data_IF_316213979626
#
_entry.id   IF_316213979626
#
_cell.length_a   1.000
_cell.length_b   1.000
_cell.length_c   1.000
_cell.angle_alpha   90.00
_cell.angle_beta   90.00
_cell.angle_gamma   90.00
#
_symmetry.space_group_name_H-M   'P 1'
#
loop_
_entity.id
_entity.type
_entity.pdbx_description
1 polymer ?
#
# COMPACT_ATOMS: atom_id res chain seq x y z
N UNK A 1 9.51 -20.12 -8.88
CA UNK A 1 9.39 -19.02 -10.07
C UNK A 1 8.76 -17.75 -9.33
N UNK A 2 9.81 -16.59 -9.54
CA UNK A 2 9.30 -15.37 -9.26
C UNK A 2 7.94 -14.65 -9.69
N UNK A 3 7.89 -13.49 -8.83
CA UNK A 3 6.53 -12.87 -9.54
C UNK A 3 6.56 -11.95 -11.32
N UNK A 4 8.14 -11.99 -11.42
CA UNK A 4 8.54 -11.83 -13.12
C UNK A 4 8.15 -12.53 -13.86
N UNK A 5 7.64 -13.78 -13.84
CA UNK A 5 7.66 -15.05 -14.76
C UNK A 5 6.22 -14.91 -15.21
N UNK A 6 5.46 -14.41 -14.37
CA UNK A 6 4.35 -15.04 -13.75
C UNK A 6 3.34 -14.23 -14.64
N UNK A 7 3.21 -12.55 -14.69
CA UNK A 7 2.67 -11.73 -15.47
C UNK A 7 2.93 -11.73 -16.74
N UNK A 8 3.82 -12.28 -17.47
CA UNK A 8 4.23 -12.22 -18.84
C UNK A 8 3.44 -13.42 -19.38
N UNK A 9 3.80 -14.80 -18.43
CA UNK A 9 2.91 -15.92 -18.62
C UNK A 9 1.15 -15.47 -19.05
N UNK A 10 0.48 -14.94 -17.89
CA UNK A 10 -0.87 -14.26 -17.92
C UNK A 10 -1.13 -13.66 -19.79
N UNK A 11 -0.06 -11.94 -19.26
CA UNK A 11 -0.38 -11.58 -20.29
C UNK A 11 -0.70 -12.45 -21.94
N UNK A 12 0.76 -13.04 -22.29
CA UNK A 12 0.50 -13.92 -23.41
C UNK A 12 -0.50 -15.20 -23.39
N UNK A 13 -1.08 -15.31 -22.54
CA UNK A 13 -2.25 -16.81 -22.50
C UNK A 13 -3.21 -15.74 -23.00
N UNK A 14 -3.23 -14.40 -22.25
CA UNK A 14 -4.62 -13.33 -22.46
C UNK A 14 -4.79 -12.75 -23.83
N UNK A 15 -3.47 -12.88 -24.67
CA UNK A 15 -3.77 -12.16 -25.73
C UNK A 15 -3.97 -12.55 -27.04
N UNK A 16 -3.87 -14.41 -27.24
CA UNK A 16 -4.40 -15.45 -27.58
C UNK A 16 -5.68 -15.24 -27.96
N UNK A 17 -6.73 -15.64 -26.86
CA UNK A 17 -8.21 -15.01 -27.31
C UNK A 17 -8.22 -14.24 -27.79
N UNK A 18 -7.85 -12.94 -27.51
CA UNK A 18 -8.50 -11.95 -27.93
C UNK A 18 -7.65 -11.92 -29.38
N UNK A 19 -6.76 -12.28 -30.26
CA UNK A 19 -6.77 -12.43 -31.15
C UNK A 19 -7.72 -13.17 -32.25
N UNK A 20 -8.03 -14.15 -31.22
CA UNK A 20 -8.92 -15.24 -32.27
C UNK A 20 -10.70 -14.76 -32.08
N UNK A 21 -10.87 -13.40 -31.08
CA UNK A 21 -12.08 -13.52 -31.38
C UNK A 21 -12.23 -12.16 -32.20
N UNK A 22 -13.50 -12.78 -32.79
CA UNK A 22 -13.95 -12.09 -33.97
C UNK A 22 -15.21 -11.11 -33.60
N UNK A 23 -15.75 -10.94 -32.30
CA UNK A 23 -16.96 -10.29 -31.78
C UNK A 23 -16.08 -8.93 -30.84
N UNK A 24 -17.48 -7.76 -31.17
CA UNK A 24 -16.84 -6.83 -30.03
C UNK A 24 -15.64 -5.97 -30.36
N UNK A 25 -15.17 -5.29 -29.69
CA UNK A 25 -13.97 -4.72 -29.84
C UNK A 25 -12.89 -5.46 -30.10
N UNK A 26 -12.84 -6.32 -30.20
CA UNK A 26 -11.91 -7.81 -30.69
C UNK A 26 -11.38 -8.10 -32.80
N UNK A 27 -12.93 -7.44 -33.14
CA UNK A 27 -13.15 -7.80 -34.57
C UNK A 27 -12.35 -7.48 -35.16
N UNK A 28 -11.26 -6.22 -35.41
CA UNK A 28 -10.29 -5.60 -35.68
C UNK A 28 -8.55 -5.94 -35.47
N UNK A 29 -8.70 -6.45 -33.94
CA UNK A 29 -7.48 -6.79 -32.99
C UNK A 29 -6.80 -7.99 -33.94
N UNK A 30 -5.58 -7.22 -34.21
CA UNK A 30 -4.92 -9.02 -34.70
C UNK A 30 -3.22 -8.65 -34.81
N UNK A 31 -2.85 -9.70 -33.82
CA UNK A 31 -1.48 -10.02 -33.43
C UNK A 31 -0.56 -10.55 -34.22
N UNK A 32 0.21 -9.78 -34.83
CA UNK A 32 1.91 -9.83 -35.63
C UNK A 32 2.12 -10.73 -34.43
N UNK A 33 3.25 -11.83 -34.75
CA UNK A 33 4.54 -11.78 -34.28
C UNK A 33 5.57 -10.80 -33.17
N UNK A 34 5.38 -9.95 -34.23
CA UNK A 34 6.06 -8.53 -33.74
C UNK A 34 5.52 -7.94 -32.09
N UNK A 35 4.15 -7.95 -32.43
CA UNK A 35 3.51 -7.34 -31.68
C UNK A 35 2.91 -8.07 -29.85
N UNK A 36 3.51 -9.57 -30.35
CA UNK A 36 3.62 -10.80 -29.24
C UNK A 36 4.99 -10.71 -28.51
N UNK A 37 6.31 -10.43 -29.32
CA UNK A 37 7.19 -10.29 -28.76
C UNK A 37 7.36 -8.72 -28.02
N UNK A 38 6.74 -7.77 -28.65
CA UNK A 38 6.37 -6.42 -27.77
C UNK A 38 6.02 -6.50 -26.98
N UNK A 39 4.65 -7.03 -26.40
CA UNK A 39 3.76 -7.61 -25.28
C UNK A 39 4.93 -8.00 -24.34
N UNK A 40 5.12 -9.38 -24.96
CA UNK A 40 6.32 -10.11 -24.00
C UNK A 40 6.94 -9.06 -23.28
N UNK A 41 7.74 -8.62 -23.93
CA UNK A 41 9.40 -7.60 -23.21
C UNK A 41 8.44 -6.69 -22.49
N UNK A 42 7.18 -5.85 -23.12
CA UNK A 42 6.63 -4.80 -21.74
C UNK A 42 6.40 -5.75 -21.14
N UNK A 43 5.48 -7.23 -20.73
CA UNK A 43 5.24 -8.03 -19.68
C UNK A 43 6.72 -7.66 -18.52
N UNK A 44 8.12 -8.13 -18.97
CA UNK A 44 9.18 -8.54 -18.01
C UNK A 44 9.17 -6.72 -17.69
N UNK A 45 9.51 -6.05 -18.28
CA UNK A 45 9.47 -4.73 -17.90
C UNK A 45 8.63 -3.84 -17.31
N UNK A 46 7.55 -4.49 -17.31
CA UNK A 46 6.13 -3.08 -16.50
C UNK A 46 6.37 -2.67 -15.05
N UNK A 47 7.29 -3.05 -14.59
CA UNK A 47 7.61 -3.19 -13.04
C UNK A 47 9.74 -2.32 -12.95
N UNK A 48 10.13 -2.42 -13.98
CA UNK A 48 11.33 -2.12 -13.91
C UNK A 48 11.97 -1.03 -12.99
N UNK A 49 10.93 0.45 -12.96
CA UNK A 49 11.40 1.41 -11.80
C UNK A 49 10.87 1.39 -10.24
N UNK A 50 10.42 -0.41 -10.18
CA UNK A 50 10.06 -0.66 -8.60
C UNK A 50 12.07 -0.82 -8.32
N UNK A 51 13.11 -1.07 -8.74
CA UNK A 51 14.20 -0.57 -8.25
C UNK A 51 14.82 0.22 -7.63
N UNK A 52 13.79 1.82 -7.70
CA UNK A 52 14.16 3.07 -6.83
C UNK A 52 13.47 3.39 -6.24
N UNK A 53 12.44 2.30 -5.58
CA UNK A 53 11.09 2.11 -4.50
C UNK A 53 12.33 1.48 -2.96
N UNK A 54 11.70 2.73 -2.40
CA UNK A 54 13.25 2.03 -0.96
C UNK A 54 12.21 0.78 -0.42
N UNK A 55 13.13 -0.03 -0.17
CA UNK A 55 12.69 -1.59 0.41
C UNK A 55 11.89 -1.70 1.32
N UNK A 56 11.89 -0.73 2.40
CA UNK A 56 11.23 -0.39 3.77
C UNK A 56 9.88 0.03 3.27
N UNK A 57 9.30 0.52 2.37
CA UNK A 57 8.21 1.18 1.69
C UNK A 57 7.31 -0.21 0.99
N UNK A 58 8.31 -0.65 0.33
CA UNK A 58 7.99 -1.91 -0.13
C UNK A 58 7.11 -2.84 0.92
N UNK A 59 8.15 -3.65 1.63
CA UNK A 59 7.78 -4.36 2.60
C UNK A 59 7.44 -3.72 3.84
N UNK A 60 6.81 -3.10 4.14
CA UNK A 60 6.13 -2.36 5.03
C UNK A 60 4.89 -3.21 5.10
N UNK A 61 5.08 -3.90 6.63
CA UNK A 61 4.02 -4.73 7.43
C UNK A 61 3.17 -4.46 8.10
N UNK A 62 3.56 -3.30 9.12
CA UNK A 62 2.93 -2.70 10.18
C UNK A 62 2.55 -0.83 9.66
N UNK A 63 1.25 -0.25 10.91
CA UNK A 63 1.06 0.89 9.88
C UNK A 63 2.42 1.99 11.02
N UNK A 64 2.86 1.27 11.82
CA UNK A 64 3.92 2.18 12.50
C UNK A 64 5.56 1.91 12.23
N UNK A 65 5.31 1.03 11.15
CA UNK A 65 6.73 0.14 10.81
C UNK A 65 7.57 1.57 9.54
N UNK A 66 8.74 1.76 9.97
CA UNK A 66 9.78 2.08 9.23
C UNK A 66 10.67 1.61 8.58
N UNK A 67 12.27 1.42 9.15
CA UNK A 67 13.49 1.16 9.35
C UNK A 67 13.37 -0.36 10.59
N UNK A 68 12.49 0.06 11.60
CA UNK A 68 12.07 -0.50 12.62
C UNK A 68 10.78 -0.62 12.83
N UNK A 69 9.61 -1.33 13.08
CA UNK A 69 8.61 -0.96 13.96
C UNK A 69 8.28 -0.18 15.21
N UNK A 70 8.06 1.11 15.47
CA UNK A 70 7.89 2.13 16.23
C UNK A 70 6.90 1.92 17.58
N UNK A 71 6.19 0.35 17.08
CA UNK A 71 5.52 -0.21 18.21
C UNK A 71 5.81 -0.68 19.62
N UNK A 72 7.38 -0.70 19.54
CA UNK A 72 8.27 -1.07 20.36
C UNK A 72 8.46 0.32 21.49
N UNK A 73 8.83 1.43 20.90
CA UNK A 73 9.10 2.55 21.98
C UNK A 73 7.51 3.03 22.09
N UNK A 74 6.18 2.84 22.15
CA UNK A 74 4.85 2.80 22.71
C UNK A 74 4.57 1.73 23.29
N UNK A 75 5.39 0.79 23.35
CA UNK A 75 5.33 -0.41 24.75
C UNK A 75 6.24 0.22 25.79
N UNK A 76 7.46 0.75 25.58
CA UNK A 76 7.71 1.77 26.43
C UNK A 76 7.64 2.29 27.45
N UNK A 77 6.50 3.63 26.48
CA UNK A 77 5.62 4.31 26.92
C UNK A 77 4.63 3.81 27.75
N UNK A 78 3.69 2.96 27.01
CA UNK A 78 2.73 2.26 28.22
C UNK A 78 3.09 1.62 29.43
N UNK A 79 4.25 1.41 29.68
CA UNK A 79 5.37 0.62 30.69
C UNK A 79 5.21 1.52 32.13
N UNK A 80 6.03 2.63 31.15
CA UNK A 80 5.87 4.01 31.96
C UNK A 80 4.81 4.54 32.50
N UNK A 81 3.35 4.61 31.96
CA UNK A 81 2.50 4.79 32.76
C UNK A 81 1.88 4.03 33.28
N UNK A 82 2.12 2.55 33.40
CA UNK A 82 2.07 1.59 34.76
C UNK A 82 2.95 1.92 35.49
N UNK A 83 4.08 2.12 35.38
CA UNK A 83 4.57 2.43 36.78
C UNK A 83 4.29 3.94 37.35
N UNK A 84 3.61 4.90 36.59
CA UNK A 84 3.49 6.07 36.61
C UNK A 84 2.20 5.81 38.02
N UNK A 85 1.71 4.65 37.46
CA UNK A 85 0.17 4.34 38.37
C UNK A 85 0.53 3.69 39.20
N UNK A 86 1.27 2.80 39.28
CA UNK A 86 2.11 2.16 40.84
C UNK A 86 2.62 2.62 41.77
N UNK A 87 3.53 4.22 41.21
CA UNK A 87 3.89 5.11 42.16
C UNK A 87 2.97 5.93 42.54
N UNK A 88 1.94 6.69 41.93
CA UNK A 88 0.65 7.47 42.17
C UNK A 88 0.16 6.31 43.83
N UNK A 89 -0.50 5.30 43.46
CA UNK A 89 -0.88 4.46 44.45
C UNK A 89 -0.18 4.37 45.78
N UNK A 90 1.08 4.09 45.44
CA UNK A 90 1.68 4.42 46.84
C UNK A 90 2.59 5.70 47.80
N UNK A 91 1.84 6.54 46.75
CA UNK A 91 2.53 7.62 47.31
C UNK A 91 1.42 8.50 48.12
N UNK A 92 -0.01 7.50 47.38
CA UNK A 92 -1.54 7.92 48.31
C UNK A 92 -1.59 7.28 49.48
N UNK A 93 -1.01 5.98 49.73
CA UNK A 93 -1.08 5.19 50.70
C UNK A 93 -0.24 5.61 51.72
N UNK A 94 1.05 6.28 51.08
CA UNK A 94 1.86 6.61 52.30
C UNK A 94 1.07 8.06 52.70
N UNK A 95 0.51 9.05 52.33
CA UNK A 95 -0.28 9.72 52.89
C UNK A 95 -1.24 9.80 53.73
N UNK A 96 -1.53 8.37 53.59
CA UNK A 96 -2.56 7.71 54.54
C UNK A 96 -3.61 7.68 53.82
N UNK A 97 -4.06 7.14 52.78
CA UNK A 97 -5.13 6.54 52.06
C UNK A 97 -5.84 5.09 52.22
N UNK A 98 -6.85 5.14 51.85
CA UNK A 98 -7.15 3.77 52.18
C UNK A 98 -6.44 2.83 50.96
N UNK A 99 -5.49 1.98 51.12
CA UNK A 99 -4.76 1.21 50.79
C UNK A 99 -5.69 0.26 50.32
N UNK A 100 -6.72 -0.52 50.68
CA UNK A 100 -7.14 -1.85 50.39
C UNK A 100 -8.25 -1.17 48.80
N UNK A 101 -9.22 -0.01 49.21
CA UNK A 101 -9.46 1.12 48.12
C UNK A 101 -8.73 1.45 46.71
N UNK A 102 -7.32 1.85 47.53
CA UNK A 102 -6.47 2.23 46.21
C UNK A 102 -5.67 1.19 45.68
N UNK A 103 -5.28 0.00 46.22
CA UNK A 103 -4.98 -1.15 45.07
C UNK A 103 -6.34 -1.33 44.34
N UNK A 104 -7.71 -1.52 44.98
CA UNK A 104 -8.33 -2.03 43.84
C UNK A 104 -8.45 -1.10 42.72
N UNK A 105 -8.22 0.11 42.72
CA UNK A 105 -8.09 1.62 41.66
C UNK A 105 -7.15 0.99 40.74
N UNK A 106 -6.00 0.71 41.52
CA UNK A 106 -4.89 0.72 40.57
C UNK A 106 -4.63 -0.82 39.70
N UNK A 107 -5.43 -1.24 40.28
CA UNK A 107 -5.88 -3.31 39.37
C UNK A 107 -6.51 -2.84 38.26
N UNK A 108 -7.90 -1.49 38.83
CA UNK A 108 -8.46 -2.08 37.05
C UNK A 108 -8.14 -0.84 36.45
N UNK A 109 -6.74 0.22 36.64
CA UNK A 109 -5.95 1.45 35.95
C UNK A 109 -5.01 0.26 35.33
N UNK A 110 -4.52 -0.46 35.62
CA UNK A 110 -3.26 -1.56 35.09
C UNK A 110 -4.16 -2.40 33.96
N UNK A 111 -5.21 -2.67 34.25
CA UNK A 111 -6.01 -3.92 33.14
C UNK A 111 -6.18 -2.67 31.82
N UNK A 112 -7.18 -1.34 32.04
CA UNK A 112 -7.16 -0.59 31.09
C UNK A 112 -6.18 0.06 30.06
N UNK A 113 -5.30 0.09 30.82
CA UNK A 113 -4.14 0.33 30.23
C UNK A 113 -3.33 -1.31 28.91
N UNK A 114 -2.97 -1.75 29.85
CA UNK A 114 -3.57 -3.06 29.22
C UNK A 114 -4.00 -3.11 27.66
N UNK A 115 -5.87 -3.03 28.40
CA UNK A 115 -6.35 -3.35 26.77
C UNK A 115 -5.95 -2.14 26.28
N UNK A 116 -5.45 -0.54 26.62
CA UNK A 116 -5.59 0.10 25.25
C UNK A 116 -4.10 -0.04 24.30
N UNK A 117 -3.40 -0.74 25.42
CA UNK A 117 -2.04 -1.14 24.22
C UNK A 117 -2.69 -2.38 23.77
N UNK A 118 -3.05 -3.35 23.54
CA UNK A 118 -3.25 -4.46 23.26
C UNK A 118 -4.24 -3.79 21.74
N UNK A 119 -5.49 -3.05 22.16
CA UNK A 119 -6.13 -2.68 21.02
C UNK A 119 -5.40 -1.39 20.05
N UNK A 120 -3.95 -0.92 20.61
CA UNK A 120 -2.88 -0.08 19.70
C UNK A 120 -2.03 -1.05 18.90
N UNK A 121 -1.75 -2.27 19.56
CA UNK A 121 -1.00 -2.98 18.98
C UNK A 121 -1.40 -3.89 17.46
N UNK A 122 -2.82 -4.59 18.02
CA UNK A 122 -3.64 -4.75 17.00
C UNK A 122 -4.41 -3.39 15.88
N UNK A 123 -4.30 -2.55 16.16
CA UNK A 123 -4.17 -1.60 15.02
C UNK A 123 -3.22 -1.63 14.49
N UNK A 124 -1.86 -1.37 14.96
CA UNK A 124 -0.77 -1.51 14.30
C UNK A 124 -0.30 -2.01 13.32
N UNK A 125 -0.98 -3.47 13.40
CA UNK A 125 -1.14 -5.10 12.37
C UNK A 125 -1.46 -4.47 11.07
N UNK A 126 -2.48 -3.66 11.02
CA UNK A 126 -3.39 -3.14 9.99
C UNK A 126 -4.44 -4.02 9.61
N UNK A 127 -5.15 -4.12 8.51
CA UNK A 127 -6.70 -4.66 8.17
C UNK A 127 -7.31 -4.32 7.08
N UNK A 128 -7.70 -4.98 6.46
CA UNK A 128 -8.94 -4.67 5.34
C UNK A 128 -9.50 -2.86 5.34
N UNK A 129 -9.75 -2.83 6.84
CA UNK A 129 -10.98 -1.98 7.28
C UNK A 129 -10.53 -1.51 8.46
N UNK A 130 -10.37 0.30 9.49
CA UNK A 130 -10.67 0.74 10.34
C UNK A 130 -11.53 1.58 10.13
N UNK A 131 -12.57 1.54 10.88
CA UNK A 131 -13.83 2.53 11.19
C UNK A 131 -13.72 3.29 11.93
N UNK A 132 -14.37 4.30 12.03
CA UNK A 132 -14.64 5.61 12.35
C UNK A 132 -14.51 5.35 14.02
N UNK A 133 -14.98 4.40 14.64
CA UNK A 133 -15.44 4.30 15.56
C UNK A 133 -13.53 3.58 16.57
N UNK A 134 -12.88 2.89 15.97
CA UNK A 134 -11.58 2.53 15.99
C UNK A 134 -10.84 3.57 16.09
N UNK A 135 -10.94 4.43 14.97
CA UNK A 135 -10.26 5.84 14.98
C UNK A 135 -9.74 6.69 15.81
N UNK A 136 -11.02 7.12 16.55
CA UNK A 136 -11.80 7.38 17.44
C UNK A 136 -11.20 7.12 18.69
N UNK A 137 -10.90 5.84 19.28
CA UNK A 137 -10.46 5.21 20.26
C UNK A 137 -9.09 5.56 20.09
N UNK A 138 -8.23 4.91 18.59
CA UNK A 138 -6.72 5.66 18.85
C UNK A 138 -6.19 7.10 19.12
N UNK A 139 -7.56 7.71 19.07
CA UNK A 139 -7.46 9.40 19.42
C UNK A 139 -7.40 9.61 20.40
N UNK A 140 -8.34 9.10 21.40
CA UNK A 140 -8.71 8.52 22.77
C UNK A 140 -7.63 8.60 23.70
N UNK A 141 -7.31 7.21 23.54
CA UNK A 141 -5.75 6.69 23.77
C UNK A 141 -4.38 7.45 23.55
N UNK A 142 -4.17 8.23 22.60
CA UNK A 142 -3.33 9.27 21.91
C UNK A 142 -3.05 10.18 23.31
N UNK A 143 -4.99 10.43 23.98
CA UNK A 143 -4.22 11.86 24.77
C UNK A 143 -3.98 11.65 25.97
N UNK A 144 -3.82 10.14 26.30
CA UNK A 144 -3.05 10.13 27.59
C UNK A 144 -1.75 10.51 27.83
N UNK A 145 -1.45 10.64 29.27
CA UNK A 145 -0.05 12.09 29.09
C UNK A 145 1.37 10.76 29.81
N UNK A 146 2.07 11.19 29.95
CA UNK A 146 3.48 10.86 30.72
C UNK A 146 4.31 12.05 30.82
N UNK A 147 5.28 11.59 31.49
CA UNK A 147 6.24 12.94 31.95
C UNK A 147 7.33 11.99 31.46
N UNK A 148 8.32 13.24 30.57
CA UNK A 148 9.46 12.98 29.66
C UNK A 148 10.35 13.80 30.66
N UNK A 149 11.54 13.37 31.41
CA UNK A 149 12.56 14.14 32.01
C UNK A 149 13.90 14.30 31.33
N UNK A 150 14.01 12.95 30.15
CA UNK A 150 15.11 13.38 29.37
C UNK A 150 14.97 13.79 28.13
N UNK A 151 15.97 14.71 27.53
CA UNK A 151 16.06 15.76 25.77
C UNK A 151 16.49 14.97 25.08
N UNK A 152 14.96 15.05 24.15
CA UNK A 152 15.06 14.15 23.17
C UNK A 152 15.63 14.28 21.75
N UNK A 153 16.28 15.95 22.35
CA UNK A 153 17.37 16.29 20.89
C UNK A 153 18.74 16.14 21.18
N UNK A 154 19.32 15.70 21.32
CA UNK A 154 20.22 14.48 22.08
C UNK A 154 20.24 13.09 21.33
N UNK A 155 21.89 13.21 21.06
CA UNK A 155 21.81 11.49 20.24
C UNK A 155 21.20 11.06 18.42
N UNK A 156 20.64 12.14 18.26
CA UNK A 156 20.25 11.99 16.83
C UNK A 156 21.13 12.69 15.85
N UNK A 157 20.08 12.10 14.49
CA UNK A 157 21.09 13.08 13.51
C UNK A 157 20.84 14.18 13.18
N UNK A 158 21.92 14.93 12.38
CA UNK A 158 21.57 16.43 11.96
C UNK A 158 20.32 16.36 11.19
N UNK A 159 20.10 16.01 10.40
CA UNK A 159 18.85 16.05 9.61
C UNK A 159 17.25 15.63 10.47
N UNK A 160 17.36 15.13 11.39
CA UNK A 160 16.42 14.79 12.53
C UNK A 160 16.28 16.15 13.59
N UNK A 161 17.75 16.67 13.80
CA UNK A 161 17.64 18.11 14.63
C UNK A 161 17.17 18.91 14.03
N UNK A 162 17.71 19.71 12.87
CA UNK A 162 16.90 20.47 12.14
C UNK A 162 15.49 20.57 11.86
N UNK A 163 14.58 19.03 12.09
CA UNK A 163 13.48 19.12 12.11
C UNK A 163 12.91 19.44 13.46
N UNK A 164 13.52 19.63 14.17
CA UNK A 164 12.94 19.58 15.77
C UNK A 164 13.41 20.49 16.29
N UNK A 165 14.15 21.15 15.20
CA UNK A 165 14.58 22.86 15.86
C UNK A 165 12.99 23.53 15.16
N UNK A 166 12.64 23.55 14.02
CA UNK A 166 10.91 23.92 13.69
C UNK A 166 10.06 24.64 14.94
N UNK A 167 10.43 23.87 16.17
CA UNK A 167 9.04 23.90 17.34
C UNK A 167 10.57 24.46 18.57
N UNK A 168 10.47 25.13 18.98
CA UNK A 168 11.03 25.72 20.41
C UNK A 168 11.11 24.37 21.60
N UNK A 169 12.38 24.03 22.48
CA UNK A 169 12.09 23.08 23.00
C UNK A 169 11.47 23.41 24.53
N UNK A 170 10.87 22.35 24.38
CA UNK A 170 9.96 22.40 26.03
C UNK A 170 11.00 22.55 26.94
N UNK A 171 10.50 23.17 28.10
CA UNK A 171 11.68 22.83 29.72
C UNK A 171 10.96 21.43 30.12
N UNK A 172 11.92 20.63 30.81
CA UNK A 172 12.28 19.56 31.55
C UNK A 172 11.79 19.50 32.76
N UNK A 173 11.05 19.09 33.44
CA UNK A 173 10.32 17.61 32.92
C UNK A 173 8.97 18.42 32.27
N UNK A 174 8.78 17.11 31.12
CA UNK A 174 7.53 17.76 30.02
C UNK A 174 6.64 16.67 29.91
N UNK A 175 5.12 17.20 30.34
CA UNK A 175 4.04 16.40 30.00
C UNK A 175 3.64 16.06 28.80
N UNK A 176 4.03 14.99 27.93
CA UNK A 176 3.41 15.29 26.75
C UNK A 176 2.22 13.60 26.42
N UNK A 177 1.74 13.85 25.10
CA UNK A 177 0.63 13.14 25.10
C UNK A 177 1.04 11.31 24.95
N UNK A 178 0.85 10.85 24.88
CA UNK A 178 1.25 8.99 24.71
C UNK A 178 1.34 8.80 23.45
N UNK A 179 0.96 9.03 22.16
CA UNK A 179 0.88 9.45 20.96
C UNK A 179 0.59 10.33 20.13
N UNK A 180 1.56 10.98 19.24
CA UNK A 180 1.60 12.47 18.80
C UNK A 180 2.05 12.13 17.52
N UNK A 181 1.18 13.46 16.51
CA UNK A 181 1.51 13.65 15.59
C UNK A 181 2.16 15.10 15.91
N UNK A 182 3.67 14.96 15.07
CA UNK A 182 4.56 16.74 15.87
C UNK A 182 4.95 17.17 14.28
N UNK A 183 5.47 17.73 14.56
CA UNK A 183 6.21 19.10 13.43
C UNK A 183 7.52 18.12 12.72
N UNK A 184 8.24 17.54 13.69
CA UNK A 184 9.22 16.93 13.57
C UNK A 184 9.06 16.04 12.68
N UNK A 185 7.93 15.25 12.76
CA UNK A 185 7.21 13.75 12.45
C UNK A 185 6.86 14.05 10.40
N UNK A 186 6.38 15.39 10.00
CA UNK A 186 6.56 15.80 8.76
C UNK A 186 7.86 15.98 7.53
N UNK A 187 8.37 15.21 6.58
CA UNK A 187 9.23 15.23 6.02
C UNK A 187 9.30 16.30 5.13
N UNK A 188 9.53 16.95 4.25
CA UNK A 188 9.00 18.18 3.14
C UNK A 188 10.21 17.25 2.13
N UNK A 189 9.74 17.38 0.78
CA UNK A 189 10.68 17.03 -0.19
C UNK A 189 11.94 18.47 0.06
N UNK A 190 12.37 17.82 -0.91
CA UNK A 190 13.84 18.84 -0.64
C UNK A 190 13.82 19.20 -2.02
N UNK A 191 13.33 18.40 -3.09
CA UNK A 191 13.43 18.96 -4.61
C UNK A 191 12.21 18.26 -4.82
N UNK A 192 10.92 18.49 -5.20
CA UNK A 192 9.34 18.29 -5.64
C UNK A 192 9.85 17.06 -6.86
N UNK A 193 9.02 16.27 -6.77
CA UNK A 193 9.46 15.14 -7.94
C UNK A 193 9.08 15.64 -9.25
N UNK A 194 9.50 15.66 -10.53
CA UNK A 194 9.24 16.08 -11.69
C UNK A 194 8.13 15.97 -12.28
N UNK A 195 7.52 14.64 -11.74
CA UNK A 195 6.11 14.22 -11.87
C UNK A 195 4.73 15.29 -11.56
N UNK A 196 5.57 15.80 -10.40
CA UNK A 196 4.05 17.22 -10.14
C UNK A 196 4.03 18.10 -11.20
N UNK A 197 5.40 18.50 -11.81
CA UNK A 197 5.29 19.50 -13.18
C UNK A 197 4.70 19.41 -13.97
N UNK A 198 3.06 20.42 -14.08
CA UNK A 198 2.07 20.30 -15.22
C UNK A 198 2.67 20.18 -16.41
N UNK A 199 4.08 20.69 -16.74
CA UNK A 199 4.72 20.94 -18.13
C UNK A 199 6.12 19.57 -18.27
N UNK A 200 5.52 18.59 -17.32
CA UNK A 200 6.43 17.63 -17.55
C UNK A 200 6.39 16.41 -19.07
N UNK A 201 7.61 16.43 -19.81
CA UNK A 201 7.39 16.20 -21.07
C UNK A 201 6.68 14.22 -21.18
N UNK A 202 6.16 13.75 -20.14
CA UNK A 202 5.98 12.34 -19.94
C UNK A 202 4.56 12.46 -19.80
N UNK A 203 3.71 13.98 -19.56
CA UNK A 203 2.38 14.66 -19.79
C UNK A 203 1.89 13.09 -18.46
N UNK A 204 2.39 13.37 -17.15
CA UNK A 204 1.91 12.61 -15.94
C UNK A 204 1.30 13.61 -15.46
N UNK A 205 0.26 12.69 -14.57
CA UNK A 205 -0.86 13.88 -13.62
C UNK A 205 -0.90 13.34 -12.60
N UNK A 206 0.24 13.15 -11.68
CA UNK A 206 -0.45 12.18 -10.62
C UNK A 206 -0.53 13.48 -9.30
N UNK A 207 -0.95 13.26 -8.35
CA UNK A 207 -1.38 14.09 -6.96
C UNK A 207 -0.07 13.67 -6.09
N UNK A 208 0.61 14.28 -6.00
CA UNK A 208 1.93 14.35 -5.36
C UNK A 208 1.47 14.85 -3.43
N UNK A 209 1.68 14.47 -2.60
CA UNK A 209 1.23 14.16 -1.13
C UNK A 209 2.28 15.79 -0.93
N UNK A 210 1.56 16.68 -0.06
CA UNK A 210 2.51 17.74 0.42
C UNK A 210 3.65 17.44 1.24
N UNK A 211 3.95 16.39 2.16
CA UNK A 211 5.06 15.88 1.99
C UNK A 211 5.65 14.34 1.98
N UNK A 212 7.16 14.43 1.47
CA UNK A 212 7.52 13.45 1.37
C UNK A 212 7.31 11.81 2.06
N UNK A 213 6.84 12.30 3.51
CA UNK A 213 6.48 11.24 4.70
C UNK A 213 5.93 12.14 5.69
N UNK A 214 5.34 11.31 6.24
CA UNK A 214 3.73 11.51 7.65
C UNK A 214 4.71 10.57 8.50
N UNK A 215 5.36 10.88 9.69
CA UNK A 215 5.60 9.90 10.28
C UNK A 215 4.82 9.78 11.45
N UNK A 216 3.17 10.73 11.59
CA UNK A 216 2.31 11.01 12.55
C UNK A 216 2.53 9.89 13.42
N UNK A 217 1.95 9.63 14.64
CA UNK A 217 1.83 8.42 15.30
C UNK A 217 0.45 8.23 14.89
N UNK A 218 -0.40 9.00 15.59
CA UNK A 218 -1.79 9.08 15.20
C UNK A 218 -2.24 8.89 13.79
N UNK A 219 -1.44 9.97 13.33
CA UNK A 219 -1.89 9.81 11.66
C UNK A 219 -1.85 8.58 10.74
N UNK A 220 -0.67 7.76 11.34
CA UNK A 220 -0.35 5.99 10.47
C UNK A 220 -1.18 5.20 11.30
N UNK A 221 -1.55 5.33 12.66
CA UNK A 221 -2.26 4.10 12.90
C UNK A 221 -3.71 4.53 12.43
N UNK A 222 -4.55 5.65 12.40
CA UNK A 222 -5.62 6.43 11.61
C UNK A 222 -5.68 5.74 10.17
N UNK A 223 -4.91 4.54 9.82
CA UNK A 223 -4.71 4.42 7.82
C UNK A 223 -6.12 3.72 7.97
N UNK A 224 -6.90 3.94 7.15
CA UNK A 224 -8.39 3.08 7.16
C UNK A 224 -8.06 1.50 6.24
N UNK A 225 -7.04 1.47 5.57
CA UNK A 225 -6.48 0.26 4.33
C UNK A 225 -5.64 -0.20 4.78
N UNK A 226 -5.00 -1.18 4.75
CA UNK A 226 -3.51 -1.30 5.11
C UNK A 226 -2.71 -0.56 6.12
N UNK A 227 -1.75 -0.76 5.60
CA UNK A 227 0.16 0.37 6.41
C UNK A 227 0.36 1.20 6.04
N UNK A 228 -0.22 1.56 4.68
CA UNK A 228 0.56 2.61 4.04
C UNK A 228 -0.14 4.07 3.89
N UNK A 229 0.90 4.89 4.42
CA UNK A 229 -0.12 6.28 4.46
C UNK A 229 -0.13 6.67 2.60
N UNK A 230 -0.43 8.01 2.89
CA UNK A 230 -0.81 8.73 0.96
C UNK A 230 0.62 8.58 0.55
N UNK A 231 1.63 9.33 1.52
CA UNK A 231 2.96 9.57 0.91
C UNK A 231 3.88 8.18 0.67
N UNK A 232 4.10 7.09 1.61
CA UNK A 232 4.37 5.99 1.09
C UNK A 232 3.73 5.42 -0.18
N UNK A 233 2.44 5.23 -0.32
CA UNK A 233 1.82 4.83 -1.18
C UNK A 233 1.99 5.79 -2.92
N UNK A 234 2.02 6.52 -2.68
CA UNK A 234 2.79 7.93 -3.70
C UNK A 234 4.32 6.94 -4.22
N UNK A 235 4.68 7.08 -3.11
CA UNK A 235 6.65 6.47 -3.37
C UNK A 235 6.20 5.30 -4.33
N UNK A 236 5.24 4.11 -3.31
CA UNK A 236 5.25 3.18 -4.43
C UNK A 236 4.87 3.32 -5.61
N UNK A 237 3.63 4.18 -5.78
CA UNK A 237 2.31 4.35 -7.23
C UNK A 237 3.77 5.33 -8.23
N UNK A 238 5.02 5.63 -7.70
CA UNK A 238 5.60 6.52 -8.77
C UNK A 238 6.53 5.15 -9.35
N UNK A 239 7.24 4.36 -9.17
CA UNK A 239 7.74 3.57 -9.64
C UNK A 239 7.12 3.14 -11.30
N UNK A 240 6.07 3.40 -11.59
CA UNK A 240 5.38 3.45 -12.92
C UNK A 240 5.82 5.06 -13.24
N UNK A 241 5.87 5.71 -13.45
CA UNK A 241 6.73 7.42 -13.45
C UNK A 241 8.15 6.83 -13.66
N UNK A 242 8.59 6.01 -12.94
CA UNK A 242 10.19 5.68 -13.55
C UNK A 242 10.34 4.32 -14.17
N UNK A 243 9.32 3.81 -14.57
CA UNK A 243 9.35 2.76 -15.62
C UNK A 243 9.10 3.60 -16.88
N UNK A 244 8.31 4.51 -16.74
CA UNK A 244 8.16 5.26 -17.84
C UNK A 244 9.02 5.99 -18.44
N UNK A 245 9.45 6.54 -17.20
CA UNK A 245 11.09 7.58 -17.70
C UNK A 245 12.08 6.26 -18.03
N UNK A 246 12.57 5.77 -17.54
CA UNK A 246 13.27 4.46 -17.55
C UNK A 246 13.18 4.05 -19.53
N UNK A 247 11.93 3.69 -19.78
CA UNK A 247 11.94 2.67 -21.08
C UNK A 247 11.62 4.40 -22.17
N UNK A 248 11.08 5.39 -21.88
CA UNK A 248 11.19 6.15 -23.04
C UNK A 248 12.91 6.61 -23.34
N UNK A 249 13.54 6.41 -22.30
CA UNK A 249 14.82 7.11 -22.67
C UNK A 249 15.84 5.90 -23.18
N UNK A 250 15.32 4.60 -23.72
CA UNK A 250 15.61 3.27 -24.18
C UNK A 250 15.98 3.60 -25.98
N UNK A 251 17.02 3.71 -26.33
CA UNK A 251 17.06 3.41 -27.68
C UNK A 251 16.52 2.28 -28.40
N UNK A 252 15.24 2.01 -28.13
CA UNK A 252 14.32 0.92 -28.61
C UNK A 252 14.39 0.52 -30.18
N UNK A 253 14.43 -0.49 -30.73
CA UNK A 253 14.31 -0.80 -32.31
C UNK A 253 12.91 -0.82 -32.59
N UNK A 254 11.96 -0.59 -33.95
CA UNK A 254 11.07 -0.17 -34.37
C UNK A 254 9.65 -0.78 -33.85
N UNK A 255 10.31 -2.67 -33.90
CA UNK A 255 9.69 -3.71 -33.40
C UNK A 255 8.95 -3.12 -31.93
N UNK A 256 9.62 -2.52 -30.96
CA UNK A 256 9.38 -2.34 -29.25
C UNK A 256 8.84 -1.32 -29.28
N UNK A 257 8.78 0.05 -30.30
CA UNK A 257 8.25 1.49 -29.97
C UNK A 257 7.11 1.15 -28.85
N UNK A 258 6.69 0.19 -28.76
CA UNK A 258 5.35 0.39 -27.80
C UNK A 258 5.49 0.26 -26.92
N UNK A 259 6.13 -0.47 -26.23
CA UNK A 259 6.78 -1.58 -25.29
C UNK A 259 6.59 -0.43 -23.79
N UNK A 260 6.76 0.90 -24.08
CA UNK A 260 6.81 2.33 -22.98
C UNK A 260 5.21 2.24 -22.49
N UNK A 261 4.18 2.18 -23.71
CA UNK A 261 2.49 2.56 -23.42
C UNK A 261 2.28 1.26 -22.82
N UNK A 262 2.74 0.02 -23.59
CA UNK A 262 2.37 -1.57 -22.61
C UNK A 262 2.34 -1.19 -21.43
N UNK A 263 3.63 -1.37 -21.08
CA UNK A 263 3.99 -1.57 -19.35
C UNK A 263 3.73 -0.04 -18.83
N UNK A 264 3.77 0.51 -19.02
CA UNK A 264 2.76 1.74 -18.41
C UNK A 264 1.78 1.66 -18.01
N UNK A 265 0.93 1.36 -19.02
CA UNK A 265 -0.47 1.51 -18.98
C UNK A 265 -1.24 0.75 -18.03
N UNK A 266 -0.26 -0.71 -17.43
CA UNK A 266 -0.86 -1.51 -15.97
C UNK A 266 -1.78 -0.61 -15.51
N UNK A 267 -1.40 0.60 -14.64
CA UNK A 267 -1.76 1.07 -13.67
C UNK A 267 -2.89 2.48 -13.96
N UNK A 268 -3.24 2.49 -15.59
CA UNK A 268 -4.49 3.04 -16.07
C UNK A 268 -5.65 2.42 -15.63
N UNK A 269 -6.83 3.35 -15.27
CA UNK A 269 -8.10 2.77 -15.60
C UNK A 269 -9.02 3.20 -16.49
N UNK A 270 -9.90 2.36 -16.89
CA UNK A 270 -10.84 2.23 -18.33
C UNK A 270 -11.52 3.80 -17.67
N UNK A 271 -12.08 4.32 -16.40
CA UNK A 271 -13.00 5.49 -16.16
C UNK A 271 -11.34 6.79 -15.94
N UNK A 272 -10.56 6.68 -16.83
CA UNK A 272 -9.01 7.74 -16.75
C UNK A 272 -8.69 8.03 -14.77
N UNK A 273 -9.22 7.35 -14.18
CA UNK A 273 -8.37 7.65 -12.44
C UNK A 273 -7.67 6.84 -12.09
N UNK A 274 -6.96 6.63 -13.14
CA UNK A 274 -5.92 5.41 -13.12
C UNK A 274 -4.39 6.55 -13.04
N UNK A 275 -3.46 5.79 -13.13
CA UNK A 275 -2.19 6.44 -13.27
C UNK A 275 -0.88 5.77 -14.01
N UNK A 276 0.20 6.70 -14.46
CA UNK A 276 -0.01 8.08 -14.04
C UNK A 276 -0.30 9.21 -15.20
N UNK A 277 -0.88 8.98 -16.27
CA UNK A 277 -1.17 10.02 -17.10
C UNK A 277 -2.77 10.05 -17.38
N UNK A 278 -3.54 9.50 -16.09
CA UNK A 278 -4.83 9.11 -16.47
C UNK A 278 -5.81 9.43 -17.38
N UNK A 279 -5.29 7.87 -18.36
CA UNK A 279 -5.91 7.74 -19.30
C UNK A 279 -6.96 7.22 -19.42
N UNK A 280 -7.52 7.53 -20.16
CA UNK A 280 -9.46 6.50 -20.34
C UNK A 280 -8.94 5.25 -21.37
N UNK A 281 -9.90 4.55 -21.25
CA UNK A 281 -9.84 3.01 -22.00
C UNK A 281 -10.07 2.92 -23.77
N UNK A 282 -10.76 4.55 -23.94
CA UNK A 282 -10.03 4.40 -25.78
C UNK A 282 -8.78 5.46 -26.03
N UNK A 283 -8.26 5.71 -24.90
CA UNK A 283 -6.77 6.09 -25.08
C UNK A 283 -5.80 4.89 -24.74
N UNK A 284 -5.79 3.51 -24.01
CA UNK A 284 -5.33 2.67 -23.77
C UNK A 284 -5.21 1.97 -25.05
N UNK A 285 -3.66 0.87 -25.63
CA UNK A 285 -4.04 -0.18 -26.06
C UNK A 285 -4.54 -1.22 -25.98
N UNK A 286 -4.91 -2.22 -26.72
CA UNK A 286 -5.86 -3.80 -25.98
C UNK A 286 -4.32 -4.27 -25.27
N UNK A 287 -3.25 -4.23 -25.62
CA UNK A 287 -2.17 -4.88 -24.70
C UNK A 287 -1.61 -4.14 -23.78
N UNK A 288 -2.10 -2.83 -23.45
CA UNK A 288 -1.75 -2.38 -22.23
C UNK A 288 -3.35 -2.70 -21.14
N UNK A 289 -4.42 -2.71 -21.76
CA UNK A 289 -5.24 -3.37 -20.87
C UNK A 289 -5.29 -4.80 -20.65
N UNK A 290 -4.81 -5.67 -21.36
CA UNK A 290 -4.44 -6.99 -21.28
C UNK A 290 -3.36 -6.89 -20.16
N UNK A 291 -2.35 -6.24 -19.85
CA UNK A 291 -1.36 -6.24 -19.09
C UNK A 291 -1.89 -5.43 -17.31
N UNK A 292 -3.07 -5.12 -17.58
CA UNK A 292 -3.83 -4.57 -16.25
C UNK A 292 -4.54 -5.37 -15.90
N UNK A 293 -5.12 -6.78 -16.71
CA UNK A 293 -6.07 -7.58 -16.14
C UNK A 293 -4.66 -8.94 -15.36
N UNK A 294 -3.47 -9.07 -15.99
CA UNK A 294 -3.00 -9.72 -15.69
C UNK A 294 -1.98 -9.18 -14.66
N UNK A 295 -1.34 -8.04 -14.59
CA UNK A 295 -0.99 -7.72 -13.24
C UNK A 295 -1.75 -7.84 -12.01
N UNK A 296 -2.67 -7.10 -12.44
CA UNK A 296 -3.87 -8.02 -11.00
C UNK A 296 -4.37 -8.94 -10.61
N UNK A 297 -4.67 -9.82 -11.46
CA UNK A 297 -4.51 -11.51 -11.09
C UNK A 297 -3.31 -12.25 -10.62
N UNK A 298 -2.27 -11.54 -10.89
CA UNK A 298 -1.28 -11.88 -10.31
C UNK A 298 -0.74 -11.11 -9.15
N UNK A 299 -1.24 -9.96 -8.50
CA UNK A 299 -1.02 -9.75 -7.25
C UNK A 299 -1.96 -10.37 -6.52
N UNK A 300 -3.25 -10.39 -6.79
CA UNK A 300 -4.23 -11.24 -5.92
C UNK A 300 -4.04 -12.86 -5.50
N UNK A 301 -3.47 -13.36 -6.26
CA UNK A 301 -3.38 -15.07 -6.31
C UNK A 301 -1.77 -14.89 -6.27
N UNK A 302 -0.49 -13.93 -5.90
CA UNK A 302 0.62 -14.36 -5.64
C UNK A 302 0.79 -14.76 -4.21
N UNK A 303 1.76 -16.06 -3.91
CA UNK A 303 1.41 -16.58 -2.17
C UNK A 303 3.08 -16.38 -1.89
N UNK A 304 3.58 -14.90 -2.59
CA UNK A 304 5.04 -14.76 -1.73
C UNK A 304 5.07 -13.50 -0.87
N UNK A 305 3.59 -12.81 -0.39
CA UNK A 305 3.39 -11.54 0.63
C UNK A 305 3.72 -12.52 2.05
N UNK A 306 4.90 -12.39 3.16
CA UNK A 306 4.32 -13.21 3.81
C UNK A 306 3.65 -12.47 5.07
N UNK A 307 2.54 -11.16 4.65
CA UNK A 307 2.29 -10.75 5.56
C UNK A 307 0.20 -10.30 5.27
N UNK A 308 -0.22 -11.27 3.96
CA UNK A 308 -1.37 -11.30 3.84
C UNK A 308 -1.68 -12.98 3.32
N UNK A 309 -3.11 -13.29 4.04
CA UNK A 309 -3.32 -14.61 3.66
C UNK A 309 -3.66 -14.76 1.80
N UNK A 310 -2.98 -16.09 1.65
CA UNK A 310 -3.41 -16.41 -0.06
C UNK A 310 -4.70 -16.24 -0.70
N UNK A 311 -5.16 -15.61 -1.73
CA UNK A 311 -6.49 -15.22 -2.04
C UNK A 311 -6.45 -16.95 -2.44
N UNK A 312 -8.05 -17.71 -2.78
CA UNK A 312 -8.26 -18.82 -3.98
C UNK A 312 -8.76 -17.63 -5.09
N UNK A 313 -8.54 -19.03 -5.79
CA UNK A 313 -9.29 -18.38 -7.47
C UNK A 313 -10.42 -18.05 -7.34
N UNK A 314 -11.41 -18.29 -7.01
CA UNK A 314 -12.56 -17.85 -6.58
C UNK A 314 -12.53 -16.39 -5.87
N UNK A 315 -11.84 -16.55 -5.05
CA UNK A 315 -12.01 -14.55 -4.28
C UNK A 315 -10.99 -14.31 -5.32
N UNK A 316 -10.22 -14.76 -5.88
CA UNK A 316 -9.56 -13.25 -6.56
C UNK A 316 -10.64 -12.88 -8.11
N UNK A 317 -11.21 -14.19 -8.50
CA UNK A 317 -12.05 -13.61 -9.88
C UNK A 317 -13.07 -12.73 -9.15
N UNK A 318 -13.86 -13.10 -7.97
CA UNK A 318 -14.85 -12.13 -7.06
C UNK A 318 -14.65 -11.01 -7.36
N UNK A 319 -13.16 -10.43 -6.50
CA UNK A 319 -12.33 -8.58 -6.48
C UNK A 319 -12.31 -8.24 -7.61
N UNK A 320 -11.90 -9.03 -8.62
CA UNK A 320 -11.61 -8.30 -10.08
C UNK A 320 -12.81 -8.32 -11.38
N UNK A 321 -14.41 -9.30 -10.71
CA UNK A 321 -15.47 -8.98 -11.24
C UNK A 321 -15.95 -7.14 -10.23
N UNK A 322 -15.69 -7.59 -8.97
CA UNK A 322 -16.46 -5.87 -8.99
C UNK A 322 -15.12 -4.73 -9.35
N UNK A 323 -14.10 -4.95 -9.78
CA UNK A 323 -12.74 -4.20 -10.64
C UNK A 323 -13.55 -3.36 -11.84
N UNK A 324 -14.24 -4.70 -12.72
CA UNK A 324 -14.97 -5.17 -14.13
C UNK A 324 -16.08 -3.79 -14.01
N UNK A 325 -16.87 -4.04 -12.94
CA UNK A 325 -17.93 -3.27 -12.45
C UNK A 325 -17.80 -2.10 -12.47
N UNK A 326 -16.65 -1.52 -11.39
CA UNK A 326 -16.31 -0.08 -11.41
C UNK A 326 -15.44 0.60 -12.50
N UNK A 327 -15.58 0.15 -13.66
CA UNK A 327 -14.50 0.22 -14.96
C UNK A 327 -13.16 0.54 -13.77
N UNK A 328 -12.84 -0.06 -13.11
CA UNK A 328 -10.95 -0.44 -13.15
C UNK A 328 -10.30 -0.72 -14.55
N UNK A 329 -11.05 -2.09 -14.65
CA UNK A 329 -10.52 -2.72 -16.24
C UNK A 329 -11.25 -2.61 -17.07
N UNK A 330 -10.82 -3.27 -18.27
CA UNK A 330 -11.77 -3.52 -19.17
C UNK A 330 -12.58 -4.39 -19.13
N UNK A 331 -14.63 -4.58 -19.19
CA UNK A 331 -15.08 -5.41 -18.72
C UNK A 331 -15.25 -6.90 -20.16
N UNK A 332 -15.03 -6.35 -21.09
CA UNK A 332 -14.51 -7.10 -22.38
C UNK A 332 -13.69 -7.96 -22.15
N UNK A 333 -12.62 -7.43 -21.64
CA UNK A 333 -11.29 -8.44 -21.90
C UNK A 333 -11.22 -8.94 -20.47
N UNK A 334 -12.14 -8.51 -19.07
CA UNK A 334 -12.43 -9.41 -18.12
C UNK A 334 -13.17 -10.98 -18.32
N UNK A 335 -14.26 -10.27 -19.72
CA UNK A 335 -15.08 -11.47 -20.09
C UNK A 335 -14.49 -12.26 -20.86
N UNK A 336 -13.65 -12.37 -21.79
CA UNK A 336 -12.84 -13.30 -22.23
C UNK A 336 -11.74 -13.91 -21.36
N UNK A 337 -11.56 -13.03 -20.60
CA UNK A 337 -10.27 -13.97 -19.31
C UNK A 337 -11.15 -15.05 -18.88
N UNK A 338 -12.51 -14.99 -18.48
CA UNK A 338 -13.43 -15.87 -17.24
C UNK A 338 -13.31 -17.21 -18.68
N UNK A 339 -13.68 -16.61 -20.41
CA UNK A 339 -14.09 -17.37 -21.05
C UNK A 339 -13.68 -18.26 -21.76
N UNK A 340 -12.30 -17.58 -22.12
CA UNK A 340 -11.05 -18.52 -22.38
C UNK A 340 -10.89 -19.37 -21.64
N UNK A 341 -10.86 -19.40 -20.14
CA UNK A 341 -10.17 -20.30 -19.54
C UNK A 341 -8.93 -20.05 -18.87
N UNK A 342 -8.16 -18.75 -19.19
CA UNK A 342 -6.64 -18.46 -19.01
C UNK A 342 -6.41 -18.78 -17.44
N UNK A 343 -7.22 -18.16 -17.03
CA UNK A 343 -7.16 -18.02 -15.20
C UNK A 343 -7.12 -19.18 -14.87
N UNK A 344 -7.14 -20.46 -15.26
CA UNK A 344 -7.71 -22.13 -15.00
C UNK A 344 -6.13 -22.45 -15.28
N UNK A 345 -5.71 -22.34 -16.58
CA UNK A 345 -4.36 -22.61 -17.16
C UNK A 345 -3.06 -22.33 -16.30
N UNK A 346 -3.82 -20.89 -15.88
CA UNK A 346 -2.75 -20.00 -15.02
C UNK A 346 -2.86 -20.90 -13.78
N UNK A 347 -3.96 -21.27 -12.94
CA UNK A 347 -3.76 -22.32 -11.85
C UNK A 347 -2.91 -23.07 -11.85
N UNK A 348 -3.06 -23.76 -12.55
CA UNK A 348 -2.70 -25.17 -12.91
C UNK A 348 -1.36 -25.45 -12.77
N UNK A 349 -0.77 -23.93 -13.60
CA UNK A 349 1.17 -23.95 -13.43
C UNK A 349 1.47 -23.63 -11.92
N UNK A 350 0.86 -22.18 -12.13
CA UNK A 350 1.53 -21.91 -10.97
C UNK A 350 1.13 -21.52 -9.48
N UNK A 351 -0.22 -21.89 -9.25
CA UNK A 351 -0.95 -21.66 -8.08
C UNK A 351 -0.50 -23.22 -6.95
N UNK A 352 -0.72 -23.02 -5.87
CA UNK A 352 -0.63 -23.99 -5.25
C UNK A 352 -2.33 -24.73 -5.12
N UNK A 353 -2.09 -25.79 -4.40
CA UNK A 353 -3.25 -26.92 -4.73
C UNK A 353 -4.03 -26.31 -3.61
N UNK A 354 -4.24 -25.58 -2.78
CA UNK A 354 -5.08 -25.13 -1.64
C UNK A 354 -5.56 -23.57 -2.05
N UNK A 355 -5.28 -23.16 -3.03
CA UNK A 355 -5.62 -21.77 -3.75
C UNK A 355 -6.48 -21.93 -5.11
N UNK A 356 -6.82 -23.54 -5.32
CA UNK A 356 -7.59 -23.93 -6.87
C UNK A 356 -8.39 -24.45 -5.99
N UNK A 357 -10.04 -23.64 -5.70
CA UNK A 357 -10.81 -23.89 -5.54
C UNK A 357 -12.10 -24.32 -7.10
N UNK A 358 -13.11 -24.52 -6.56
CA UNK A 358 -14.17 -24.64 -7.72
C UNK A 358 -14.97 -23.37 -8.31
N UNK A 359 -14.98 -23.10 -9.30
CA UNK A 359 -14.70 -21.66 -10.23
C UNK A 359 -16.36 -22.37 -10.97
N UNK A 360 -17.56 -21.14 -10.84
CA UNK A 360 -18.48 -20.75 -11.50
C UNK A 360 -18.54 -19.38 -12.46
N UNK A 361 -18.18 -19.69 -13.53
CA UNK A 361 -18.07 -18.05 -13.91
C UNK A 361 -18.75 -17.47 -14.43
N UNK A 362 -20.19 -17.73 -14.08
CA UNK A 362 -20.94 -17.32 -14.26
C UNK A 362 -21.37 -15.91 -13.28
N UNK A 363 -21.00 -16.67 -12.32
CA UNK A 363 -21.04 -15.84 -10.93
C UNK A 363 -20.47 -14.58 -10.68
N UNK A 364 -19.28 -14.66 -11.92
CA UNK A 364 -18.24 -13.70 -12.00
C UNK A 364 -18.66 -12.62 -13.21
N UNK A 365 -19.37 -13.01 -13.74
CA UNK A 365 -19.66 -12.04 -14.87
C UNK A 365 -20.61 -10.63 -14.27
N UNK A 366 -20.18 -9.47 -15.10
CA UNK A 366 -20.75 -8.10 -14.91
C UNK A 366 -21.34 -7.80 -16.08
N UNK A 367 -22.86 -7.53 -15.76
CA UNK A 367 -23.63 -6.59 -16.67
C UNK A 367 -23.19 -5.60 -17.47
#
# INVERSE_FOLDING_TARGET
>A
RGPCQRVPAIATMQNEPAHSDATGIFKDFKLSEEDRYELYVASWMHDCGKVVTPEYVVDKSTKLETITDRIHEVRVRFEVLKRDAEIDCLKAIIAGGDAAALQAALTARLAEIDADYYFIADTNVGGEFLDDDAKARVKTIAEQTWMRTLNNRVGISIEERKRFERTPAPELPVVEPLLMDREDHLIPYEVQPFSADPDNPYGFKVDVPEYKFNKGEVYNLSISRGTLTNEERFIINDHIVQTAVMLENLPLPKALRRVPEIACGHHEKIDGTGYPRKLTGDQMSVQARVMAIADVFEALTAADRPYKDRKTLSQSLRIMSFMAKDNHMDRDLYHLFLDSGVYRDYADKFLLEDQIDEVDIEEYRVA
#
